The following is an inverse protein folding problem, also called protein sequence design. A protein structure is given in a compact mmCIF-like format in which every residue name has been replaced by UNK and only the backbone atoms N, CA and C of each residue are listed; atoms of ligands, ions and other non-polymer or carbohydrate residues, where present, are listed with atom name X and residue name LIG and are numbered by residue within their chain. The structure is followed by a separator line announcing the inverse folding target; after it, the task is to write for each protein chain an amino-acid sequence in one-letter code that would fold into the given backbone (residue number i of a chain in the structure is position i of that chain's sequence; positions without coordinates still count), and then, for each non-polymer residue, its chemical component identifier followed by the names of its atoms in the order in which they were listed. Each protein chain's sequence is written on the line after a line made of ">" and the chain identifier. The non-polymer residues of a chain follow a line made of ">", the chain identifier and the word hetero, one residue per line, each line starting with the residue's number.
data_IF_836606713036
#
_entry.id   IF_836606713036
#
_cell.length_a   1.000
_cell.length_b   1.000
_cell.length_c   1.000
_cell.angle_alpha   90.00
_cell.angle_beta   90.00
_cell.angle_gamma   90.00
#
_symmetry.space_group_name_H-M   'P 1'
#
loop_
_entity.id
_entity.type
_entity.pdbx_description
1 polymer ?
#
# COMPACT_ATOMS: atom_id res chain seq x y z
N UNK A 1 15.65 -7.48 -5.65
CA UNK A 1 14.77 -8.30 -4.52
C UNK A 1 15.82 -8.62 -4.29
N UNK A 2 15.90 -9.53 -3.11
CA UNK A 2 16.36 -10.77 -2.41
C UNK A 2 15.37 -11.74 -1.86
N UNK A 3 15.08 -12.35 -2.49
CA UNK A 3 13.36 -13.07 -1.82
C UNK A 3 13.87 -14.04 -0.86
N UNK A 4 15.14 -14.22 0.05
CA UNK A 4 15.45 -15.11 1.08
C UNK A 4 15.75 -13.58 2.08
N UNK A 5 15.67 -13.05 2.06
CA UNK A 5 15.74 -11.43 3.03
C UNK A 5 14.45 -10.85 2.79
N UNK A 6 13.95 -11.20 1.99
CA UNK A 6 12.18 -11.11 2.12
C UNK A 6 11.17 -11.42 2.95
N UNK A 7 11.63 -13.22 3.08
CA UNK A 7 11.32 -13.94 3.50
C UNK A 7 10.99 -14.15 5.16
N UNK A 8 12.67 -13.96 5.17
CA UNK A 8 13.13 -13.50 6.59
C UNK A 8 12.71 -11.99 7.71
N UNK A 9 13.04 -11.02 6.76
CA UNK A 9 11.84 -10.20 6.97
C UNK A 9 10.81 -9.92 7.68
N UNK A 10 10.18 -10.64 6.81
CA UNK A 10 8.44 -10.71 7.00
C UNK A 10 8.32 -11.61 8.01
N UNK A 11 8.71 -12.83 8.11
CA UNK A 11 8.71 -13.90 9.11
C UNK A 11 9.16 -13.84 10.49
N UNK A 12 10.33 -12.66 10.44
CA UNK A 12 10.99 -12.74 11.65
C UNK A 12 10.80 -11.08 12.02
N UNK A 13 10.65 -10.43 11.23
CA UNK A 13 9.97 -8.94 12.09
C UNK A 13 8.62 -8.27 11.64
N UNK A 14 7.91 -8.31 10.43
CA UNK A 14 6.41 -7.87 10.43
C UNK A 14 5.66 -8.72 10.94
N UNK A 15 5.37 -10.07 11.22
CA UNK A 15 4.57 -10.98 11.48
C UNK A 15 4.45 -11.39 12.80
N UNK A 16 5.62 -10.73 13.86
CA UNK A 16 5.75 -10.93 14.77
C UNK A 16 5.40 -9.40 15.69
N UNK A 17 5.75 -8.53 14.63
CA UNK A 17 5.12 -6.93 15.08
C UNK A 17 3.59 -6.56 14.97
N UNK A 18 2.49 -7.51 13.67
CA UNK A 18 2.07 -7.33 13.04
C UNK A 18 0.55 -8.30 14.32
N UNK A 19 0.68 -9.13 14.28
CA UNK A 19 0.13 -10.37 15.00
C UNK A 19 0.41 -11.11 15.70
N UNK A 20 1.33 -10.49 17.10
CA UNK A 20 1.60 -10.98 18.41
C UNK A 20 1.09 -9.55 19.17
N UNK A 21 1.99 -8.71 18.96
CA UNK A 21 2.09 -7.46 19.35
C UNK A 21 0.94 -6.13 19.41
N UNK A 22 0.10 -6.59 17.60
CA UNK A 22 -0.98 -5.66 17.62
C UNK A 22 -2.22 -6.86 17.53
N UNK A 23 -3.64 -6.57 17.63
CA UNK A 23 -4.85 -6.89 17.96
C UNK A 23 -5.48 -6.98 16.24
N UNK A 24 -4.92 -7.36 15.72
CA UNK A 24 -5.53 -7.27 14.18
C UNK A 24 -6.45 -8.18 13.91
N UNK A 25 -7.84 -7.47 12.90
CA UNK A 25 -8.57 -7.81 12.26
C UNK A 25 -8.78 -7.64 11.04
N UNK A 26 -8.93 -8.32 10.09
CA UNK A 26 -9.31 -8.31 8.42
C UNK A 26 -10.68 -8.77 8.43
N UNK A 27 -11.16 -7.38 7.63
CA UNK A 27 -12.74 -7.73 6.81
C UNK A 27 -12.17 -7.63 4.98
N UNK A 28 -12.94 -8.98 4.61
CA UNK A 28 -12.77 -8.61 3.06
C UNK A 28 -11.61 -9.26 2.96
N UNK A 29 -10.98 -10.37 3.85
CA UNK A 29 -9.53 -11.19 3.51
C UNK A 29 -9.83 -12.00 2.11
N UNK A 30 -10.79 -11.97 1.86
CA UNK A 30 -11.26 -13.07 0.30
C UNK A 30 -11.10 -12.47 -1.09
N UNK A 31 -11.55 -11.12 -0.99
CA UNK A 31 -11.09 -10.20 -1.93
C UNK A 31 -9.37 -9.51 -1.87
N UNK A 32 -8.62 -10.04 -0.98
CA UNK A 32 -7.28 -9.61 -1.23
C UNK A 32 -6.57 -10.53 -2.54
N UNK A 33 -6.32 -9.92 -3.47
CA UNK A 33 -5.63 -11.00 -4.66
C UNK A 33 -4.64 -11.53 -4.17
N UNK A 34 -4.30 -12.51 -4.51
CA UNK A 34 -3.04 -13.75 -4.31
C UNK A 34 -2.07 -13.90 -5.55
N UNK A 35 -2.73 -13.55 -6.95
CA UNK A 35 -2.05 -13.81 -7.82
C UNK A 35 -2.22 -11.82 -8.89
N UNK A 36 -1.32 -11.72 -9.11
CA UNK A 36 -1.23 -10.43 -10.15
C UNK A 36 -1.60 -10.59 -11.66
N UNK A 37 -1.81 -9.65 -12.61
CA UNK A 37 -1.06 -8.01 -12.06
C UNK A 37 -2.85 -7.55 -11.31
N UNK A 38 -2.21 -6.59 -10.32
CA UNK A 38 -3.18 -5.98 -9.31
C UNK A 38 -2.65 -4.88 -8.90
N UNK A 39 -3.43 -4.01 -8.55
CA UNK A 39 -3.24 -2.16 -8.37
C UNK A 39 -3.63 -2.73 -6.44
N UNK A 40 -2.89 -2.40 -5.31
CA UNK A 40 -3.65 -2.46 -4.32
C UNK A 40 -3.50 -0.84 -3.74
N UNK A 41 -4.56 -0.44 -3.44
CA UNK A 41 -4.43 1.42 -2.75
C UNK A 41 -4.72 1.15 -1.76
N UNK A 42 -4.06 2.11 -0.94
CA UNK A 42 -4.30 2.15 0.48
C UNK A 42 -3.81 3.23 1.56
N UNK A 43 -4.76 3.56 2.23
CA UNK A 43 -4.50 4.70 2.77
C UNK A 43 -2.92 4.72 3.87
N UNK A 44 -2.48 6.14 3.76
CA UNK A 44 -0.94 5.85 4.13
C UNK A 44 -0.75 6.46 5.64
N UNK A 45 -0.74 6.10 7.03
CA UNK A 45 -0.98 6.52 8.04
C UNK A 45 0.87 6.31 8.96
N UNK A 46 1.26 5.78 8.42
CA UNK A 46 2.87 5.15 9.45
C UNK A 46 3.71 4.05 8.17
N UNK A 47 4.95 4.11 8.78
CA UNK A 47 5.85 2.93 8.24
C UNK A 47 5.17 1.14 8.39
N UNK A 48 4.61 0.82 9.55
CA UNK A 48 3.85 0.03 9.79
C UNK A 48 2.97 -0.74 8.76
N UNK A 49 2.64 0.60 7.48
CA UNK A 49 1.54 0.37 6.58
C UNK A 49 1.97 -1.02 5.61
N UNK A 50 2.83 -0.93 5.43
CA UNK A 50 4.10 -1.58 3.99
C UNK A 50 3.95 -3.29 4.93
N UNK A 51 4.87 -3.20 5.84
CA UNK A 51 5.14 -4.28 7.12
C UNK A 51 3.58 -4.76 6.98
N UNK A 52 2.17 -4.21 7.19
CA UNK A 52 1.16 -5.27 7.73
C UNK A 52 0.87 -5.37 6.47
N UNK A 53 0.38 -4.74 5.41
CA UNK A 53 0.16 -5.25 4.21
C UNK A 53 0.56 -6.56 3.55
N UNK A 54 1.82 -6.56 3.73
CA UNK A 54 2.80 -7.74 3.38
C UNK A 54 2.58 -9.26 4.08
N UNK A 55 1.89 -9.34 5.81
CA UNK A 55 1.09 -10.10 6.29
C UNK A 55 0.07 -10.40 5.97
N UNK A 56 -0.47 -10.02 4.94
CA UNK A 56 -1.49 -10.27 4.45
C UNK A 56 -1.56 -11.13 3.18
N UNK A 57 -0.52 -11.64 2.53
CA UNK A 57 -0.05 -12.29 1.63
C UNK A 57 0.34 -13.16 1.85
N UNK A 58 -0.07 -14.83 1.32
CA UNK A 58 1.12 -16.00 1.48
C UNK A 58 2.42 -15.43 1.05
N UNK A 59 3.43 -16.11 1.68
CA UNK A 59 4.79 -16.25 1.44
C UNK A 59 5.29 -16.08 -0.12
N UNK A 60 4.42 -17.16 -0.91
CA UNK A 60 4.64 -17.85 -1.80
C UNK A 60 4.24 -16.58 -2.93
N UNK A 61 2.74 -15.23 -2.74
CA UNK A 61 2.93 -14.19 -3.00
C UNK A 61 3.96 -13.01 -3.13
N UNK A 62 4.63 -13.10 -1.84
CA UNK A 62 5.14 -12.02 -1.36
C UNK A 62 6.06 -11.32 -2.28
N UNK A 63 6.97 -12.07 -2.71
CA UNK A 63 8.33 -12.12 -4.11
C UNK A 63 7.22 -11.58 -5.33
N UNK A 64 5.96 -11.44 -5.48
CA UNK A 64 5.82 -10.25 -6.11
C UNK A 64 4.57 -9.19 -6.25
N UNK A 65 4.88 -9.21 -4.59
CA UNK A 65 4.67 -7.62 -4.31
C UNK A 65 4.94 -6.69 -4.24
N UNK A 66 4.73 -5.25 -4.56
CA UNK A 66 5.46 -4.39 -4.59
C UNK A 66 5.45 -3.01 -4.27
N UNK A 67 5.74 -2.22 -3.18
CA UNK A 67 4.89 -1.20 -2.77
C UNK A 67 5.84 0.02 -3.88
N UNK A 68 5.13 0.99 -3.86
CA UNK A 68 5.66 2.04 -4.90
C UNK A 68 6.44 2.96 -3.50
N UNK A 69 7.49 3.82 -4.00
CA UNK A 69 8.33 4.69 -2.66
C UNK A 69 8.97 5.54 -3.82
N UNK A 70 8.54 6.74 -3.17
CA UNK A 70 9.39 8.16 -3.75
C UNK A 70 11.26 7.82 -3.40
N UNK A 71 11.63 7.94 -4.82
CA UNK A 71 13.40 7.75 -4.37
C UNK A 71 13.91 8.77 -4.08
N UNK A 72 13.63 10.06 -3.28
CA UNK A 72 14.43 10.60 -2.90
C UNK A 72 14.15 10.82 -1.52
N UNK A 73 13.29 10.43 -0.54
CA UNK A 73 13.35 9.66 0.36
C UNK A 73 14.08 8.68 0.87
N UNK A 74 13.96 7.58 0.30
CA UNK A 74 14.34 6.04 0.01
C UNK A 74 15.82 6.12 0.13
N UNK A 75 16.27 6.25 -1.32
CA UNK A 75 17.88 5.81 -1.96
C UNK A 75 18.07 7.26 -1.43
N UNK A 76 18.32 8.14 -0.08
CA UNK A 76 19.32 9.22 -0.32
C UNK A 76 20.75 8.43 0.54
N UNK A 77 20.38 7.90 1.20
CA UNK A 77 21.14 6.54 2.33
C UNK A 77 21.42 5.03 1.69
N UNK A 78 22.70 4.97 1.32
CA UNK A 78 22.88 4.17 1.12
C UNK A 78 22.72 2.85 1.55
N UNK A 79 22.25 2.83 2.98
CA UNK A 79 21.85 1.57 3.67
C UNK A 79 20.21 1.68 3.64
N UNK A 80 19.70 2.61 3.83
CA UNK A 80 18.13 2.65 3.90
C UNK A 80 18.17 1.91 2.30
N UNK A 81 18.33 2.44 1.48
CA UNK A 81 18.25 2.43 -0.16
C UNK A 81 18.32 0.44 -0.40
N UNK A 82 19.51 0.16 0.02
CA UNK A 82 19.87 -1.13 0.39
C UNK A 82 18.80 -1.87 0.40
N UNK A 83 18.40 -1.17 1.67
CA UNK A 83 17.13 -2.47 2.51
C UNK A 83 16.01 -2.15 1.58
N UNK A 84 15.76 -1.05 1.03
CA UNK A 84 14.30 -0.52 0.39
C UNK A 84 14.74 -1.83 -0.66
N UNK A 85 15.61 -1.80 -1.53
CA UNK A 85 15.35 -2.46 -2.69
C UNK A 85 15.65 -3.94 -2.74
N UNK A 86 16.41 -4.14 -1.57
CA UNK A 86 16.93 -5.74 -1.84
C UNK A 86 15.93 -6.21 -0.84
N UNK A 87 15.30 -5.74 0.47
CA UNK A 87 14.71 -5.97 1.47
C UNK A 87 12.96 -6.01 0.82
N UNK A 88 12.61 -4.74 0.86
CA UNK A 88 11.48 -4.68 0.70
C UNK A 88 10.97 -4.84 -0.75
N UNK A 89 12.17 -4.76 -1.49
CA UNK A 89 11.34 -4.71 -3.09
C UNK A 89 10.52 -3.39 -3.85
N UNK A 90 11.19 -2.50 -3.51
CA UNK A 90 10.36 -0.91 -3.89
C UNK A 90 10.41 -1.17 -5.37
N UNK A 91 9.50 -0.43 -5.74
CA UNK A 91 9.35 0.30 -7.27
C UNK A 91 9.50 1.79 -6.71
N UNK A 92 11.06 2.10 -7.22
CA UNK A 92 11.63 3.55 -6.67
C UNK A 92 10.64 4.54 -7.73
N UNK A 93 9.93 5.88 -7.49
CA UNK A 93 9.17 7.04 -8.79
C UNK A 93 10.15 8.18 -7.98
N UNK A 94 10.76 8.69 -8.92
CA UNK A 94 11.72 9.98 -8.75
C UNK A 94 10.57 11.06 -9.83
N UNK A 95 10.78 12.01 -8.65
CA UNK A 95 9.53 13.39 -9.11
C UNK A 95 10.33 14.14 -9.83
N UNK A 96 10.01 14.79 -10.61
CA UNK A 96 10.71 15.57 -11.50
C UNK A 96 11.01 15.91 -12.80
N UNK A 97 10.66 16.91 -13.57
CA UNK A 97 10.94 17.67 -14.62
C UNK A 97 11.48 16.63 -16.00
N UNK A 98 12.19 15.82 -15.51
CA UNK A 98 13.48 15.03 -16.64
C UNK A 98 13.09 13.76 -16.79
N UNK A 99 11.76 13.25 -16.16
CA UNK A 99 11.59 12.21 -16.79
C UNK A 99 10.66 11.77 -17.46
N UNK A 100 10.57 10.99 -18.72
CA UNK A 100 9.55 11.55 -19.21
C UNK A 100 7.79 10.33 -18.90
N UNK A 101 8.21 9.61 -18.23
CA UNK A 101 7.05 8.57 -17.61
C UNK A 101 7.13 7.92 -16.25
N UNK A 102 7.56 8.95 -15.19
CA UNK A 102 7.45 8.49 -13.53
C UNK A 102 6.72 7.12 -13.63
N UNK A 103 5.75 6.96 -13.89
CA UNK A 103 4.57 5.43 -13.53
C UNK A 103 5.32 4.13 -14.44
N UNK A 104 6.13 4.58 -15.53
CA UNK A 104 6.85 3.60 -16.60
C UNK A 104 6.80 1.75 -15.50
N UNK A 105 8.04 2.08 -14.27
CA UNK A 105 8.41 1.19 -13.44
C UNK A 105 7.18 0.32 -12.89
N UNK A 106 6.01 1.09 -12.97
CA UNK A 106 4.84 0.56 -12.39
C UNK A 106 3.95 -0.45 -13.60
N UNK A 107 3.92 0.62 -14.50
CA UNK A 107 3.44 -0.36 -15.76
C UNK A 107 4.48 -1.47 -16.17
N UNK A 108 5.48 -1.88 -16.12
CA UNK A 108 6.38 -2.80 -16.24
C UNK A 108 6.33 -3.76 -14.96
N UNK A 109 5.89 -3.58 -13.73
CA UNK A 109 5.81 -4.36 -12.61
C UNK A 109 4.18 -5.29 -12.92
N UNK A 110 3.38 -3.99 -13.45
CA UNK A 110 2.66 -5.03 -14.07
C UNK A 110 2.01 -5.92 -14.89
N UNK A 111 3.00 -5.48 -16.17
CA UNK A 111 3.01 -6.60 -17.40
C UNK A 111 3.96 -7.35 -16.92
N UNK A 112 4.52 -7.57 -15.70
CA UNK A 112 5.36 -8.80 -14.98
C UNK A 112 4.39 -9.70 -14.14
N UNK A 113 3.38 -9.38 -14.00
CA UNK A 113 1.96 -9.93 -13.46
C UNK A 113 2.13 -9.74 -11.76
N UNK A 114 2.91 -8.62 -11.59
CA UNK A 114 3.20 -8.18 -9.87
C UNK A 114 2.13 -7.39 -9.66
N UNK A 115 2.06 -7.26 -8.05
CA UNK A 115 0.68 -6.72 -7.43
C UNK A 115 1.74 -5.45 -6.90
N UNK A 116 1.18 -4.40 -7.17
CA UNK A 116 1.90 -2.89 -7.11
C UNK A 116 0.92 -2.43 -5.90
N UNK A 117 1.78 -2.00 -4.85
CA UNK A 117 1.23 -1.68 -3.66
C UNK A 117 1.46 0.16 -3.98
N UNK A 118 0.07 1.03 -4.16
CA UNK A 118 0.31 2.13 -4.20
C UNK A 118 -0.64 3.31 -2.69
N UNK A 119 -0.09 4.18 -2.74
CA UNK A 119 -0.17 4.75 -1.22
C UNK A 119 -1.49 6.35 -1.65
N UNK A 120 -2.09 6.67 -2.37
CA UNK A 120 -2.90 7.69 -3.65
C UNK A 120 -2.37 8.84 -2.70
N UNK A 121 -2.21 9.11 -1.24
CA UNK A 121 -1.88 10.49 -0.62
C UNK A 121 -0.31 10.91 -0.76
N UNK A 122 0.54 10.28 -1.71
CA UNK A 122 1.88 10.32 -1.84
C UNK A 122 2.58 10.95 -0.98
N UNK A 123 1.84 10.71 0.33
CA UNK A 123 2.91 11.61 1.76
C UNK A 123 2.19 10.64 2.44
N UNK A 124 2.40 10.60 4.20
CA UNK A 124 1.62 10.53 4.82
C UNK A 124 0.84 11.33 5.72
N UNK A 125 -0.49 10.96 5.61
CA UNK A 125 -1.57 12.11 6.22
C UNK A 125 -1.86 12.61 7.48
N UNK A 126 -2.99 13.08 8.09
CA UNK A 126 -2.97 13.14 9.01
C UNK A 126 -3.87 11.57 9.36
N UNK A 127 -4.05 11.48 11.34
CA UNK A 127 -4.29 10.67 11.43
C UNK A 127 -6.32 10.79 11.10
N UNK A 128 -6.68 9.80 10.88
CA UNK A 128 -8.24 10.35 10.42
C UNK A 128 -9.00 10.55 9.86
N UNK A 129 -8.09 11.63 8.60
CA UNK A 129 -8.47 12.16 7.94
C UNK A 129 -7.77 11.42 6.19
N UNK A 130 -8.87 11.18 5.45
CA UNK A 130 -8.17 10.48 4.64
C UNK A 130 -8.28 11.82 3.19
N UNK A 131 -6.78 11.93 2.37
CA UNK A 131 -6.07 13.18 2.13
C UNK A 131 -6.81 13.18 0.40
N UNK A 132 -6.70 13.99 -0.17
CA UNK A 132 -6.72 13.97 -1.86
C UNK A 132 -6.35 13.03 -2.42
N UNK A 133 -6.88 12.49 -3.54
CA UNK A 133 -6.16 11.26 -4.38
C UNK A 133 -5.73 11.96 -5.60
N UNK A 134 -4.05 11.99 -5.66
CA UNK A 134 -3.05 12.45 -6.28
C UNK A 134 -3.60 11.48 -7.86
N UNK A 135 -3.80 12.24 -8.86
CA UNK A 135 -3.88 11.61 -10.52
C UNK A 135 -3.08 10.64 -11.06
N UNK A 136 -1.67 10.01 -10.26
CA UNK A 136 -1.03 9.29 -10.47
C UNK A 136 -1.39 7.71 -11.10
N UNK A 137 -2.82 7.61 -9.58
CA UNK A 137 -3.58 6.27 -9.78
C UNK A 137 -4.10 6.17 -11.06
N UNK A 138 -4.73 7.07 -11.61
CA UNK A 138 -5.48 7.29 -12.88
C UNK A 138 -4.94 7.40 -14.40
N UNK A 139 -3.88 7.76 -14.14
CA UNK A 139 -2.23 8.04 -15.37
C UNK A 139 -1.88 5.93 -15.37
N UNK A 140 -1.68 5.41 -14.04
CA UNK A 140 -1.35 3.91 -14.53
C UNK A 140 -2.69 3.18 -14.68
N UNK A 141 -3.92 3.44 -14.32
CA UNK A 141 -5.08 2.58 -14.93
C UNK A 141 -5.33 3.03 -16.38
N UNK A 142 -5.53 3.54 -16.83
CA UNK A 142 -5.14 4.48 -18.30
C UNK A 142 -4.23 3.51 -19.03
N UNK A 143 -2.96 3.59 -18.55
CA UNK A 143 -1.97 2.43 -19.25
C UNK A 143 -2.30 0.55 -18.89
N UNK A 144 -3.65 0.65 -18.22
CA UNK A 144 -3.54 -0.85 -17.81
C UNK A 144 -4.63 -0.93 -17.23
N UNK A 145 -6.20 -0.73 -17.72
CA UNK A 145 -7.35 -0.57 -17.71
C UNK A 145 -8.09 -1.63 -17.36
N UNK A 146 -7.49 -3.28 -17.74
CA UNK A 146 -8.08 -4.49 -17.71
C UNK A 146 -7.17 -4.73 -16.13
N UNK A 147 -6.25 -4.13 -14.98
CA UNK A 147 -6.11 -4.56 -13.75
C UNK A 147 -6.95 -4.04 -13.26
N UNK A 148 -6.99 -4.59 -11.90
CA UNK A 148 -8.07 -4.93 -10.88
C UNK A 148 -7.41 -4.05 -10.08
N UNK A 149 -7.61 -2.63 -9.55
CA UNK A 149 -7.43 -1.72 -7.91
C UNK A 149 -8.47 -1.93 -7.12
N UNK A 150 -7.71 -2.66 -5.65
CA UNK A 150 -8.02 -2.88 -4.64
C UNK A 150 -7.87 -2.04 -3.83
N UNK A 151 -9.15 -1.16 -3.30
CA UNK A 151 -8.93 -0.35 -2.02
C UNK A 151 -8.97 -0.86 -0.83
N UNK A 152 -7.89 -0.37 -0.09
CA UNK A 152 -7.44 -1.23 1.43
C UNK A 152 -7.39 -0.07 2.27
N UNK A 153 -8.84 -0.17 3.13
CA UNK A 153 -8.30 1.08 4.48
C UNK A 153 -7.70 0.36 5.40
N UNK A 154 -7.01 1.06 5.94
CA UNK A 154 -6.15 0.59 7.57
C UNK A 154 -6.24 1.67 8.56
N UNK A 155 -7.40 0.87 9.41
CA UNK A 155 -7.39 2.03 11.05
C UNK A 155 -6.42 1.76 12.03
N UNK A 156 -6.01 2.56 12.86
CA UNK A 156 -5.11 2.24 14.32
C UNK A 156 -3.96 2.61 14.08
N UNK A 157 -3.37 1.95 12.88
CA UNK A 157 -1.82 2.13 12.68
C UNK A 157 -1.25 3.46 13.05
N UNK A 158 -2.14 4.76 12.65
CA UNK A 158 -1.53 5.77 13.12
C UNK A 158 -1.14 6.17 14.45
N UNK A 159 -2.26 5.26 15.01
CA UNK A 159 -2.29 5.54 16.87
C UNK A 159 -0.57 4.50 17.37
N UNK A 160 -0.82 3.68 16.32
CA UNK A 160 0.64 2.15 17.03
C UNK A 160 1.33 3.15 17.00
N UNK A 161 1.92 3.53 15.51
CA UNK A 161 3.30 4.30 15.88
C UNK A 161 3.21 5.59 14.72
N UNK A 162 2.27 6.46 14.81
CA UNK A 162 2.14 7.67 14.30
C UNK A 162 3.64 8.17 13.92
N UNK A 163 3.53 9.65 13.54
CA UNK A 163 4.81 10.35 12.57
C UNK A 163 5.67 10.89 13.65
N UNK A 164 6.97 10.46 13.81
CA UNK A 164 7.70 10.46 14.89
C UNK A 164 8.33 9.70 16.05
N UNK A 165 6.96 8.50 15.94
CA UNK A 165 7.63 7.39 16.76
C UNK A 165 7.98 6.14 15.90
N UNK A 166 9.33 6.00 16.59
CA UNK A 166 10.10 4.67 16.60
C UNK A 166 9.53 3.02 16.61
N UNK A 167 9.07 3.30 17.60
CA UNK A 167 8.38 2.02 18.43
C UNK A 167 6.99 1.81 18.25
N UNK A 168 6.00 0.98 17.95
CA UNK A 168 5.02 0.89 18.04
C UNK A 168 4.33 0.84 19.08
N UNK A 169 3.24 0.99 19.68
CA UNK A 169 2.63 1.00 21.01
C UNK A 169 1.37 -0.29 20.68
N UNK A 170 1.48 -1.03 21.56
CA UNK A 170 0.01 -2.14 21.07
C UNK A 170 -1.21 -1.38 21.00
N UNK A 171 -1.64 -1.75 19.79
CA UNK A 171 -3.07 -0.94 19.46
C UNK A 171 -4.07 -2.03 18.52
N UNK A 172 -5.31 -2.00 18.02
CA UNK A 172 -6.78 -2.76 17.93
C UNK A 172 -6.19 -1.99 16.30
N UNK A 173 -5.58 -2.62 15.65
CA UNK A 173 -5.88 -2.32 13.78
C UNK A 173 -6.90 -3.10 13.24
N UNK A 174 -7.87 -2.28 12.14
CA UNK A 174 -9.01 -2.47 12.07
C UNK A 174 -8.45 -3.20 10.17
N UNK A 175 -8.33 -3.93 9.09
CA UNK A 175 -7.85 -3.77 7.80
C UNK A 175 -9.14 -3.91 7.24
N UNK A 176 -9.92 -3.13 6.41
CA UNK A 176 -11.12 -3.32 5.39
C UNK A 176 -10.60 -3.55 4.01
N UNK A 177 -10.76 -4.35 3.12
CA UNK A 177 -10.28 -4.85 2.04
C UNK A 177 -12.06 -4.79 0.85
N UNK A 178 -11.88 -3.67 -0.16
CA UNK A 178 -13.23 -3.87 -0.73
C UNK A 178 -13.35 -4.83 -1.90
N UNK A 179 -14.19 -4.33 -2.60
CA UNK A 179 -14.32 -4.96 -3.84
C UNK A 179 -13.61 -4.27 -5.00
N UNK A 180 -12.61 -4.89 -5.70
CA UNK A 180 -11.94 -3.99 -7.19
C UNK A 180 -12.35 -3.37 -7.83
N UNK A 181 -12.21 -1.90 -8.40
CA UNK A 181 -12.47 -1.33 -9.19
C UNK A 181 -11.65 -0.75 -10.52
N UNK A 182 -12.10 -0.52 -11.51
CA UNK A 182 -11.33 -0.56 -12.53
C UNK A 182 -11.08 0.55 -13.53
N UNK A 183 -10.21 0.92 -14.47
CA UNK A 183 -10.20 2.32 -14.98
C UNK A 183 -11.83 2.92 -15.61
N UNK A 184 -11.68 4.44 -14.99
CA UNK A 184 -12.58 4.84 -16.02
C UNK A 184 -11.94 5.66 -16.86
N UNK A 185 -12.45 6.35 -18.09
CA UNK A 185 -11.96 7.30 -19.37
C UNK A 185 -12.55 8.91 -18.44
N UNK A 186 -13.44 8.84 -17.47
CA UNK A 186 -13.53 10.41 -16.59
C UNK A 186 -12.71 10.57 -15.35
N UNK A 187 -11.74 11.18 -15.12
CA UNK A 187 -10.91 11.07 -14.50
C UNK A 187 -11.45 11.36 -13.08
N UNK A 188 -12.40 12.47 -13.12
CA UNK A 188 -13.10 12.92 -11.89
C UNK A 188 -14.21 11.93 -11.34
N UNK A 189 -14.86 11.14 -12.35
CA UNK A 189 -15.57 9.92 -11.79
C UNK A 189 -15.04 8.99 -11.28
N UNK A 190 -13.34 8.60 -11.75
CA UNK A 190 -12.67 7.52 -11.24
C UNK A 190 -12.30 8.10 -9.71
N UNK A 191 -11.73 9.53 -9.45
CA UNK A 191 -11.76 10.23 -8.42
C UNK A 191 -12.15 10.30 -7.08
N UNK A 192 -13.47 10.09 -7.64
CA UNK A 192 -14.28 10.66 -6.78
C UNK A 192 -15.19 8.65 -6.42
N UNK A 193 -15.28 7.95 -7.27
CA UNK A 193 -15.16 6.63 -7.17
C UNK A 193 -14.52 5.79 -6.22
N UNK A 194 -13.02 6.12 -6.31
CA UNK A 194 -12.06 5.35 -5.12
C UNK A 194 -12.04 6.42 -3.98
N UNK A 195 -12.96 7.38 -3.86
CA UNK A 195 -13.08 8.46 -2.57
C UNK A 195 -13.92 7.98 -1.98
N UNK A 196 -15.24 7.42 -2.59
CA UNK A 196 -16.47 6.90 -2.24
C UNK A 196 -16.30 5.56 -1.17
N UNK A 197 -14.89 4.73 -2.04
CA UNK A 197 -15.00 3.36 -1.40
C UNK A 197 -14.29 3.70 -0.39
N UNK A 198 -13.36 4.75 -0.33
CA UNK A 198 -12.46 4.99 0.90
C UNK A 198 -13.40 5.06 1.99
N UNK A 199 -14.40 6.54 2.02
CA UNK A 199 -15.11 6.77 2.66
C UNK A 199 -15.95 5.64 3.64
N UNK A 200 -16.49 4.89 2.71
CA UNK A 200 -17.12 3.63 3.03
C UNK A 200 -16.72 2.57 4.01
N UNK A 201 -14.91 2.51 3.45
CA UNK A 201 -14.36 1.65 4.33
C UNK A 201 -14.30 2.30 5.41
N UNK A 202 -13.82 3.47 5.79
CA UNK A 202 -13.64 4.49 6.84
C UNK A 202 -14.98 4.51 7.93
N UNK A 203 -16.26 4.28 7.43
CA UNK A 203 -17.59 4.68 8.33
C UNK A 203 -17.39 3.03 8.97
N UNK A 204 -17.25 2.04 8.20
CA UNK A 204 -16.99 0.44 8.46
C UNK A 204 -16.20 0.71 9.79
N UNK A 205 -14.91 1.18 9.67
CA UNK A 205 -14.31 1.12 10.89
C UNK A 205 -15.00 1.76 11.81
N UNK A 206 -15.41 3.25 11.80
CA UNK A 206 -15.87 3.74 13.15
C UNK A 206 -17.24 3.51 13.41
N UNK A 207 -17.88 2.54 12.47
CA UNK A 207 -19.21 2.27 13.49
C UNK A 207 -19.36 0.79 14.50
N UNK A 208 -17.77 0.60 14.20
CA UNK A 208 -17.46 -0.87 15.00
C UNK A 208 -17.11 -0.45 16.43
N UNK A 209 -16.95 1.13 16.32
CA UNK A 209 -16.30 1.49 17.68
C UNK A 209 -17.20 1.84 19.14
N UNK A 210 -18.89 1.97 18.69
CA UNK A 210 -20.42 2.25 19.40
C UNK A 210 -20.68 1.10 19.22
#
# INVERSE_FOLDING_TARGET
>A
MNRFLRWIFTLCIAYPVVWIWLGVRVSGRKKLPVEGPAIIVANHNSHLDVLTLFTLFPLSTLVNVQPVAAADYFLRNKVIGWFALKVIGIIPVYRGAHQANPLQACVDALAAKKIVIIFPEGTRGEPGKFSEIKSGIWHLSQQCPEVPIIPVYMHGLDRSMGKGQKIPVPFFIDIFIDEPLFYDADKATFKQSLFTRFVTLQQQATRKII
#
